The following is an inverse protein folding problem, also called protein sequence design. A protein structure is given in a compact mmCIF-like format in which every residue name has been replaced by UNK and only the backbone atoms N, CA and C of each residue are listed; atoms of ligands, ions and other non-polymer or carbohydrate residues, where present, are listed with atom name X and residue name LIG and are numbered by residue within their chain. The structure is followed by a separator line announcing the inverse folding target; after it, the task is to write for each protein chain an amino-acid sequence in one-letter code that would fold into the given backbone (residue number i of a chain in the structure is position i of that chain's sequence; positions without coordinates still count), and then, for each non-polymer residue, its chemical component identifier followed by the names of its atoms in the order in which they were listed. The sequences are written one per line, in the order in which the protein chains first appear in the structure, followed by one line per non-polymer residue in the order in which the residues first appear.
data_IF_441325352978
#
_entry.id   IF_441325352978
#
_cell.length_a   1.000
_cell.length_b   1.000
_cell.length_c   1.000
_cell.angle_alpha   90.00
_cell.angle_beta   90.00
_cell.angle_gamma   90.00
#
_symmetry.space_group_name_H-M   'P 1'
#
loop_
_entity.id
_entity.type
_entity.pdbx_description
1 polymer ?
#
# COMPACT_ATOMS: atom_id res chain seq x y z
N UNK A 1 27.35 60.36 -42.19
CA UNK A 1 25.80 59.46 -42.70
C UNK A 1 25.92 58.13 -42.62
N UNK A 2 25.88 57.19 -41.52
CA UNK A 2 26.70 55.94 -41.56
C UNK A 2 24.94 55.17 -40.72
N UNK A 3 24.40 54.75 -41.71
CA UNK A 3 23.61 53.34 -41.28
C UNK A 3 24.05 52.77 -39.96
N UNK A 4 23.23 52.71 -39.18
CA UNK A 4 23.49 51.41 -37.85
C UNK A 4 22.45 50.48 -37.99
N UNK A 5 22.72 49.17 -38.62
CA UNK A 5 21.67 48.04 -38.64
C UNK A 5 21.91 47.32 -37.73
N UNK A 6 20.47 47.34 -37.09
CA UNK A 6 20.07 47.00 -35.64
C UNK A 6 20.18 45.42 -36.09
N UNK A 7 20.74 44.29 -35.84
CA UNK A 7 20.33 42.78 -35.70
C UNK A 7 19.52 42.42 -34.02
N UNK A 8 18.29 41.64 -34.81
CA UNK A 8 17.29 41.82 -34.07
C UNK A 8 17.79 40.07 -33.92
N UNK A 9 18.23 39.36 -32.75
CA UNK A 9 18.93 38.42 -32.62
C UNK A 9 17.43 37.41 -32.05
N UNK A 10 16.80 36.62 -32.88
CA UNK A 10 15.47 35.91 -31.96
C UNK A 10 16.39 34.79 -31.24
N UNK A 11 16.20 34.84 -30.05
CA UNK A 11 16.48 33.48 -28.75
C UNK A 11 15.34 32.68 -29.30
N UNK A 12 15.30 31.84 -30.00
CA UNK A 12 14.88 30.63 -30.51
C UNK A 12 15.09 30.11 -28.98
N UNK A 13 14.08 30.05 -27.45
CA UNK A 13 14.09 29.16 -26.74
C UNK A 13 13.31 28.01 -26.93
N UNK A 14 14.34 27.06 -27.53
CA UNK A 14 13.48 25.31 -27.35
C UNK A 14 13.25 24.99 -26.04
N UNK A 15 11.61 25.08 -25.70
CA UNK A 15 11.22 24.63 -24.68
C UNK A 15 11.29 22.92 -25.37
N UNK A 16 12.13 22.23 -24.62
CA UNK A 16 11.81 20.52 -24.50
C UNK A 16 10.58 19.76 -23.75
N UNK A 17 9.70 20.68 -24.15
CA UNK A 17 7.86 19.52 -24.18
C UNK A 17 8.53 18.02 -24.04
N UNK A 18 8.81 18.05 -22.86
CA UNK A 18 9.25 16.15 -22.77
C UNK A 18 7.77 15.37 -23.08
N UNK A 19 7.45 14.83 -24.56
CA UNK A 19 6.98 14.47 -24.60
C UNK A 19 6.20 13.14 -23.75
N UNK A 20 5.34 13.33 -22.89
CA UNK A 20 4.53 12.76 -22.25
C UNK A 20 3.56 11.64 -23.38
N UNK A 21 3.98 10.95 -23.59
CA UNK A 21 2.95 10.19 -24.51
C UNK A 21 2.16 9.28 -23.72
N UNK A 22 1.10 9.11 -23.36
CA UNK A 22 0.44 8.28 -22.80
C UNK A 22 0.36 6.53 -22.99
N UNK A 23 0.75 5.69 -22.29
CA UNK A 23 0.72 4.24 -22.94
C UNK A 23 0.08 4.19 -24.15
N UNK A 24 0.12 3.10 -24.92
CA UNK A 24 -0.44 2.76 -26.23
C UNK A 24 -1.64 1.60 -25.26
N UNK A 25 -2.40 1.63 -26.78
CA UNK A 25 -3.34 0.60 -25.91
C UNK A 25 -3.16 -0.94 -26.31
N UNK A 26 -2.21 -1.18 -26.77
CA UNK A 26 -1.22 -2.82 -26.06
C UNK A 26 -0.90 -2.92 -24.96
N UNK A 27 -0.07 -1.35 -24.62
CA UNK A 27 0.45 -1.57 -23.27
C UNK A 27 -0.47 -1.93 -21.88
N UNK A 28 -1.35 -1.15 -22.57
CA UNK A 28 -2.62 -1.02 -21.14
C UNK A 28 -3.66 -2.34 -21.12
N UNK A 29 -3.61 -3.14 -22.67
CA UNK A 29 -4.06 -4.29 -22.82
C UNK A 29 -3.58 -5.68 -22.23
N UNK A 30 -2.15 -5.21 -22.45
CA UNK A 30 -1.03 -6.39 -21.77
C UNK A 30 -1.10 -6.41 -20.55
N UNK A 31 -0.62 -5.15 -20.16
CA UNK A 31 -0.69 -4.99 -18.72
C UNK A 31 -1.95 -5.60 -17.91
N UNK A 32 -3.38 -5.66 -18.46
CA UNK A 32 -4.68 -6.01 -17.77
C UNK A 32 -4.84 -7.29 -18.09
N UNK A 33 -3.67 -7.95 -19.28
CA UNK A 33 -4.35 -9.40 -18.71
C UNK A 33 -3.18 -9.92 -18.09
N UNK A 34 -2.09 -9.35 -17.88
CA UNK A 34 -0.91 -10.12 -17.14
C UNK A 34 -1.56 -9.62 -15.49
N UNK A 35 -1.82 -8.98 -15.09
CA UNK A 35 -2.56 -8.60 -13.92
C UNK A 35 -4.17 -9.20 -13.85
N UNK A 36 -4.81 -9.61 -14.80
CA UNK A 36 -5.74 -10.90 -14.92
C UNK A 36 -5.62 -11.95 -14.80
N UNK A 37 -4.15 -12.22 -15.30
CA UNK A 37 -3.69 -13.80 -15.16
C UNK A 37 -3.27 -13.97 -13.80
N UNK A 38 -2.83 -13.36 -12.85
CA UNK A 38 -2.35 -13.50 -11.64
C UNK A 38 -3.34 -13.34 -10.83
N UNK A 39 -4.41 -12.91 -10.92
CA UNK A 39 -5.85 -12.71 -9.73
C UNK A 39 -6.20 -14.34 -10.37
N UNK A 40 -6.35 -15.26 -11.34
CA UNK A 40 -6.58 -16.06 -12.13
C UNK A 40 -5.60 -17.20 -11.29
N UNK A 41 -4.97 -17.09 -11.15
CA UNK A 41 -4.07 -17.62 -10.36
C UNK A 41 -4.67 -18.09 -8.96
N UNK A 42 -4.49 -16.92 -8.29
CA UNK A 42 -4.97 -16.60 -6.81
C UNK A 42 -6.43 -16.88 -6.46
N UNK A 43 -6.91 -17.39 -7.57
CA UNK A 43 -8.75 -17.26 -7.41
C UNK A 43 -9.18 -16.42 -7.46
N UNK A 44 -8.71 -14.79 -7.55
CA UNK A 44 -9.31 -13.92 -7.39
C UNK A 44 -10.47 -13.03 -8.02
N UNK A 45 -11.81 -12.82 -7.91
CA UNK A 45 -12.70 -12.49 -8.22
C UNK A 45 -12.77 -10.91 -7.68
N UNK A 46 -13.05 -9.92 -9.22
CA UNK A 46 -13.23 -8.39 -8.49
C UNK A 46 -14.92 -8.01 -8.46
N UNK A 47 -14.69 -7.44 -7.50
CA UNK A 47 -16.38 -7.15 -6.87
C UNK A 47 -16.17 -5.77 -6.35
N UNK A 48 -17.41 -5.05 -5.94
CA UNK A 48 -17.73 -3.76 -5.64
C UNK A 48 -18.48 -3.78 -4.66
N UNK A 49 -18.75 -2.71 -3.56
CA UNK A 49 -19.77 -2.51 -2.38
C UNK A 49 -19.99 -1.01 -2.70
N UNK A 50 -21.16 -0.52 -2.61
CA UNK A 50 -21.36 0.73 -2.35
C UNK A 50 -21.83 1.06 -0.39
N UNK A 51 -20.50 1.79 -0.16
CA UNK A 51 -20.93 2.36 1.09
C UNK A 51 -22.05 3.16 1.78
N UNK A 52 -22.53 3.55 2.93
CA UNK A 52 -23.46 4.19 3.65
C UNK A 52 -23.30 5.85 2.88
N UNK A 53 -21.89 6.37 2.77
CA UNK A 53 -21.40 7.09 2.08
C UNK A 53 -21.81 7.51 0.64
N UNK A 54 -22.87 6.48 0.05
CA UNK A 54 -22.36 6.50 -1.25
C UNK A 54 -21.33 6.46 -1.93
N UNK A 55 -20.17 6.45 -1.33
CA UNK A 55 -18.96 5.76 -2.15
C UNK A 55 -18.71 4.51 -2.11
N UNK A 56 -17.86 4.03 -3.25
CA UNK A 56 -17.78 2.99 -4.33
C UNK A 56 -16.70 2.05 -3.46
N UNK A 57 -16.34 1.31 -2.87
CA UNK A 57 -14.91 0.00 -2.48
C UNK A 57 -15.23 -0.91 -3.49
N UNK A 58 -13.86 -0.66 -4.30
CA UNK A 58 -13.67 -2.25 -5.22
C UNK A 58 -12.53 -3.12 -4.43
N UNK A 59 -13.02 -4.41 -4.70
CA UNK A 59 -11.82 -5.36 -3.97
C UNK A 59 -12.02 -6.71 -4.53
N UNK A 60 -10.84 -7.20 -4.32
CA UNK A 60 -10.62 -9.46 -5.15
C UNK A 60 -10.94 -9.76 -3.87
N UNK A 61 -11.53 -10.93 -4.23
CA UNK A 61 -12.20 -11.72 -3.12
C UNK A 61 -11.54 -13.28 -3.78
N UNK A 62 -10.89 -14.42 -2.68
CA UNK A 62 -11.04 -15.68 -3.35
C UNK A 62 -12.37 -16.38 -3.33
N UNK A 63 -12.24 -17.77 -3.71
CA UNK A 63 -13.25 -18.62 -3.80
C UNK A 63 -13.46 -19.29 -2.51
N UNK A 64 -12.67 -19.14 -1.66
CA UNK A 64 -12.32 -20.26 -0.50
C UNK A 64 -13.58 -19.06 0.58
N UNK A 65 -14.58 -19.11 0.47
CA UNK A 65 -15.09 -18.44 1.49
C UNK A 65 -16.06 -19.53 2.84
N UNK A 66 -15.50 -20.41 2.61
CA UNK A 66 -15.09 -21.45 4.38
C UNK A 66 -13.69 -21.04 5.31
N UNK A 67 -12.72 -20.33 4.32
CA UNK A 67 -11.55 -20.03 5.35
C UNK A 67 -11.67 -19.13 5.97
N UNK A 68 -10.77 -18.71 7.09
CA UNK A 68 -10.77 -17.83 8.27
C UNK A 68 -10.58 -16.62 7.43
N UNK A 69 -11.20 -15.37 7.46
CA UNK A 69 -11.24 -13.99 6.87
C UNK A 69 -9.83 -13.65 7.09
N UNK A 70 -8.96 -12.97 5.81
CA UNK A 70 -8.23 -12.36 6.33
C UNK A 70 -8.23 -10.95 5.26
N UNK A 71 -8.23 -9.91 5.94
CA UNK A 71 -8.09 -8.40 5.09
C UNK A 71 -7.16 -8.31 4.98
N UNK A 72 -7.00 -7.80 3.43
CA UNK A 72 -5.26 -7.26 2.97
C UNK A 72 -5.30 -5.75 2.67
N UNK A 73 -4.53 -4.76 3.14
CA UNK A 73 -4.25 -3.69 3.38
C UNK A 73 -3.03 -3.24 2.73
N UNK A 74 -3.26 -2.75 1.45
CA UNK A 74 -2.23 -2.09 0.62
C UNK A 74 -1.68 -0.88 1.28
N UNK A 75 -0.39 -0.72 0.89
CA UNK A 75 -0.15 0.99 1.14
C UNK A 75 -0.37 2.05 0.52
N UNK A 76 0.59 3.04 0.62
CA UNK A 76 -0.22 4.95 -0.31
C UNK A 76 0.56 4.29 -1.63
N UNK A 77 -0.46 4.63 -2.58
CA UNK A 77 -0.14 4.22 -4.11
C UNK A 77 -0.12 3.51 -4.66
N UNK A 78 -0.47 1.69 -3.87
CA UNK A 78 -0.86 1.01 -4.25
C UNK A 78 -2.22 0.75 -4.60
N UNK A 79 -2.76 -0.71 -4.84
CA UNK A 79 -3.76 -1.05 -5.33
C UNK A 79 -4.27 -2.47 -4.40
N UNK A 80 -5.46 -3.42 -4.48
CA UNK A 80 -5.22 -4.56 -4.59
C UNK A 80 -4.38 -5.59 -4.98
N UNK A 81 -4.00 -5.16 -5.88
CA UNK A 81 -3.17 -5.93 -6.84
C UNK A 81 -1.78 -6.33 -6.42
N UNK A 82 -1.36 -5.72 -5.92
CA UNK A 82 -0.02 -5.81 -4.78
C UNK A 82 -0.22 -6.45 -3.84
N UNK A 83 -1.27 -7.33 -3.18
CA UNK A 83 -1.20 -8.39 -2.63
C UNK A 83 -1.46 -9.79 -3.41
N UNK A 84 -1.86 -9.65 -4.61
CA UNK A 84 -2.22 -10.64 -5.65
C UNK A 84 -1.16 -11.56 -5.90
N UNK A 85 -0.12 -11.68 -6.08
CA UNK A 85 0.97 -12.48 -5.59
C UNK A 85 1.43 -13.48 -4.52
N UNK A 86 1.04 -12.74 -3.57
CA UNK A 86 0.57 -13.60 -1.91
C UNK A 86 -0.50 -14.23 -1.60
N UNK A 87 -1.25 -13.71 -2.20
CA UNK A 87 -2.56 -14.44 -2.29
C UNK A 87 -2.60 -15.66 -2.68
N UNK A 88 -2.00 -16.11 -4.01
CA UNK A 88 -2.12 -17.45 -4.47
C UNK A 88 -1.31 -18.32 -3.09
N UNK A 89 -0.65 -18.00 -2.47
CA UNK A 89 0.25 -18.71 -1.35
C UNK A 89 -0.66 -18.65 -0.33
N UNK A 90 -1.68 -17.90 -0.55
CA UNK A 90 -2.71 -17.94 1.51
C UNK A 90 -4.23 -18.51 0.82
N UNK A 91 -3.85 -18.93 -0.49
CA UNK A 91 -5.52 -19.58 -0.66
C UNK A 91 -6.66 -20.27 0.73
N UNK A 92 -5.76 -20.74 1.55
CA UNK A 92 -6.40 -21.52 2.39
C UNK A 92 -7.56 -20.52 3.42
N UNK A 93 -6.65 -19.51 3.74
CA UNK A 93 -7.95 -18.09 3.82
C UNK A 93 -8.69 -17.84 2.76
N UNK A 94 -9.56 -17.11 3.50
CA UNK A 94 -10.89 -16.25 2.70
C UNK A 94 -10.19 -14.65 3.00
N UNK A 95 -9.81 -14.99 1.19
CA UNK A 95 -9.24 -13.67 1.31
C UNK A 95 -10.42 -12.08 0.70
N UNK A 96 -9.70 -11.08 1.43
CA UNK A 96 -10.70 -10.17 1.06
C UNK A 96 -9.63 -8.92 0.94
N UNK A 97 -9.45 -8.30 -0.43
CA UNK A 97 -8.47 -7.06 -0.92
C UNK A 97 -9.13 -6.35 -1.44
N UNK A 98 -9.18 -5.14 -0.76
CA UNK A 98 -9.69 -3.74 -0.64
C UNK A 98 -8.76 -3.04 -1.94
N UNK A 99 -8.96 -1.70 -2.87
CA UNK A 99 -8.74 -0.92 -3.15
C UNK A 99 -9.33 0.27 -2.05
N UNK A 100 -8.09 0.34 -1.40
CA UNK A 100 -8.94 1.85 -0.08
C UNK A 100 -9.82 2.76 -1.47
N UNK A 101 -10.50 3.65 -0.10
CA UNK A 101 -11.00 4.80 -0.66
C UNK A 101 -9.70 5.53 -1.10
N UNK A 102 -10.03 6.31 -2.50
CA UNK A 102 -8.41 7.15 -2.79
C UNK A 102 -7.85 6.49 -3.86
N UNK A 103 -7.97 4.94 -4.10
CA UNK A 103 -6.79 4.24 -4.74
C UNK A 103 -7.42 3.20 -5.44
N UNK A 104 -6.69 2.57 -6.81
CA UNK A 104 -7.34 1.43 -7.33
C UNK A 104 -8.31 1.72 -8.40
N UNK A 105 -9.85 1.35 -8.10
CA UNK A 105 -10.86 0.88 -8.60
C UNK A 105 -11.97 1.96 -7.86
N UNK A 106 -11.55 2.24 -6.96
CA UNK A 106 -12.64 2.97 -5.52
C UNK A 106 -13.16 4.40 -5.72
N UNK A 107 -13.72 4.84 -5.26
CA UNK A 107 -14.13 5.95 -5.62
C UNK A 107 -12.77 7.12 -4.80
N UNK A 108 -12.71 8.14 -5.32
CA UNK A 108 -11.80 9.34 -5.35
C UNK A 108 -12.46 10.45 -4.95
N UNK A 109 -13.25 10.93 -4.17
CA UNK A 109 -13.42 12.30 -3.63
C UNK A 109 -12.87 12.85 -2.86
N UNK A 110 -12.44 14.35 -3.29
CA UNK A 110 -11.65 14.64 -3.10
C UNK A 110 -11.42 15.41 -1.71
N UNK A 111 -12.41 15.40 -1.13
CA UNK A 111 -13.15 16.08 0.50
C UNK A 111 -12.88 14.71 1.24
N UNK A 112 -12.86 13.94 0.82
CA UNK A 112 -12.76 12.69 1.97
C UNK A 112 -11.54 13.34 2.98
N UNK A 113 -11.57 12.21 4.28
CA UNK A 113 -11.13 11.69 5.52
C UNK A 113 -10.59 10.43 4.76
N UNK A 114 -8.73 10.74 4.84
CA UNK A 114 -7.53 9.27 4.25
C UNK A 114 -7.09 8.84 5.17
N UNK A 115 -7.18 9.46 6.49
CA UNK A 115 -6.78 9.44 7.66
C UNK A 115 -6.82 7.64 8.32
N UNK A 116 -6.13 7.00 8.92
CA UNK A 116 -6.03 5.16 9.33
C UNK A 116 -7.67 5.46 9.67
N UNK A 117 -7.79 5.95 10.96
CA UNK A 117 -9.03 5.67 11.73
C UNK A 117 -10.51 6.05 10.11
N UNK A 118 -10.75 6.90 9.35
CA UNK A 118 -11.71 7.01 8.29
C UNK A 118 -11.29 5.81 7.46
N UNK A 119 -10.40 5.37 6.96
CA UNK A 119 -10.42 4.05 6.16
C UNK A 119 -10.57 2.92 6.81
N UNK A 120 -10.19 2.72 8.31
CA UNK A 120 -10.43 1.48 8.83
C UNK A 120 -11.95 0.79 9.24
N UNK A 121 -12.63 2.52 9.34
CA UNK A 121 -14.67 2.25 9.67
C UNK A 121 -14.97 1.96 7.96
N UNK A 122 -14.43 2.22 6.86
CA UNK A 122 -14.72 1.92 5.69
C UNK A 122 -14.83 0.57 5.27
N UNK A 123 -13.82 0.38 5.94
CA UNK A 123 -13.38 -1.33 5.70
C UNK A 123 -13.74 -2.07 6.71
N UNK A 124 -14.24 -1.56 7.84
CA UNK A 124 -15.03 -2.73 8.69
C UNK A 124 -16.71 -2.73 7.98
N UNK A 125 -17.19 -1.72 7.87
CA UNK A 125 -18.37 -1.60 6.89
C UNK A 125 -18.15 -2.74 6.18
N UNK A 126 -17.32 -2.60 5.13
CA UNK A 126 -17.39 -3.56 4.05
C UNK A 126 -16.98 -4.66 4.56
N UNK A 127 -16.83 -5.29 5.80
CA UNK A 127 -16.46 -6.63 6.80
C UNK A 127 -18.06 -6.78 7.23
N UNK A 128 -18.79 -5.72 7.26
CA UNK A 128 -19.86 -6.11 8.01
C UNK A 128 -20.83 -6.61 6.70
N UNK A 129 -20.72 -5.68 5.73
CA UNK A 129 -21.49 -6.61 4.48
C UNK A 129 -21.59 -7.60 4.13
N UNK A 130 -20.23 -8.08 4.52
CA UNK A 130 -20.10 -9.56 3.98
C UNK A 130 -20.54 -10.35 5.09
N UNK A 131 -20.92 -10.14 6.47
CA UNK A 131 -20.81 -11.07 7.58
C UNK A 131 -20.05 -11.54 7.87
N UNK A 132 -18.69 -10.66 8.22
CA UNK A 132 -17.00 -11.30 7.84
C UNK A 132 -16.35 -10.33 9.39
N UNK A 133 -17.24 -9.03 9.63
CA UNK A 133 -16.31 -8.57 10.95
C UNK A 133 -16.27 -8.74 11.97
N UNK A 134 -16.93 -9.69 12.71
CA UNK A 134 -16.52 -10.68 13.51
C UNK A 134 -15.57 -11.57 13.67
N UNK A 135 -14.26 -11.35 14.11
CA UNK A 135 -13.27 -12.36 14.05
C UNK A 135 -12.28 -12.40 12.39
N UNK A 136 -12.19 -11.35 11.97
CA UNK A 136 -11.11 -11.05 11.14
C UNK A 136 -9.54 -11.59 11.40
N UNK A 137 -8.93 -11.48 10.80
CA UNK A 137 -7.34 -11.65 10.48
C UNK A 137 -7.05 -10.12 9.76
N UNK A 138 -6.49 -9.52 10.16
CA UNK A 138 -6.19 -7.87 9.63
C UNK A 138 -4.78 -8.10 9.13
N UNK A 139 -4.50 -8.04 7.79
CA UNK A 139 -2.96 -8.11 7.55
C UNK A 139 -2.50 -6.42 6.99
N UNK A 140 -1.82 -5.70 6.69
CA UNK A 140 -1.47 -4.41 6.15
C UNK A 140 0.24 -3.83 6.05
N UNK A 141 0.31 -3.62 4.36
CA UNK A 141 1.72 -3.39 4.49
C UNK A 141 1.97 -1.22 4.29
N UNK A 142 2.72 -0.91 4.74
CA UNK A 142 3.22 0.64 4.91
C UNK A 142 1.80 1.23 5.46
N UNK A 143 1.38 2.33 5.06
CA UNK A 143 0.05 2.77 5.25
C UNK A 143 -1.41 2.19 5.58
N UNK A 144 -1.36 0.45 4.88
CA UNK A 144 -2.12 -0.10 5.23
C UNK A 144 -1.75 -1.13 6.15
N UNK A 145 -0.71 -0.90 6.68
CA UNK A 145 -0.08 -1.28 8.53
C UNK A 145 -0.90 -0.20 9.29
N UNK A 146 -0.60 0.75 9.50
CA UNK A 146 -1.29 2.23 10.12
C UNK A 146 -2.49 1.91 9.95
N UNK A 147 -3.44 1.71 8.86
CA UNK A 147 -4.91 1.60 8.83
C UNK A 147 -5.50 -0.17 9.36
N UNK A 148 -4.04 -0.86 9.35
CA UNK A 148 -4.49 -2.39 10.51
C UNK A 148 -4.59 -1.83 11.78
N UNK A 149 -3.63 -1.31 12.25
CA UNK A 149 -3.34 -0.61 14.17
C UNK A 149 -4.80 0.00 13.89
N UNK A 150 -5.20 1.05 13.11
CA UNK A 150 -6.45 1.84 13.55
C UNK A 150 -7.59 1.07 13.97
N UNK A 151 -7.72 -0.08 12.96
CA UNK A 151 -8.75 -1.48 12.45
C UNK A 151 -9.01 -1.93 14.17
N UNK A 152 -7.71 -2.02 14.24
CA UNK A 152 -7.64 -3.46 15.32
C UNK A 152 -8.06 -2.19 17.10
N UNK A 153 -7.37 -0.98 17.02
CA UNK A 153 -7.71 -0.71 18.01
C UNK A 153 -9.29 0.16 17.90
N UNK A 154 -10.16 0.02 17.00
CA UNK A 154 -11.03 0.48 17.22
C UNK A 154 -12.28 -0.92 17.32
N UNK A 155 -12.23 -1.66 16.71
CA UNK A 155 -12.65 -2.88 17.07
C UNK A 155 -11.94 -4.12 17.55
N UNK A 156 -11.30 -4.25 18.72
CA UNK A 156 -10.19 -5.57 19.13
C UNK A 156 -11.14 -6.91 19.69
N UNK A 157 -12.35 -6.08 19.76
CA UNK A 157 -12.85 -7.89 19.89
C UNK A 157 -13.28 -8.43 18.53
N UNK A 158 -13.34 -7.93 17.37
CA UNK A 158 -13.49 -8.56 16.07
C UNK A 158 -12.25 -9.06 15.52
N UNK A 159 -10.53 -8.40 16.08
CA UNK A 159 -9.49 -8.86 15.41
C UNK A 159 -8.94 -10.06 15.74
N UNK A 160 -8.49 -11.02 15.48
CA UNK A 160 -8.09 -12.32 15.82
C UNK A 160 -6.53 -12.39 15.19
N UNK A 161 -6.16 -11.57 14.99
CA UNK A 161 -4.53 -11.04 14.65
C UNK A 161 -4.32 -10.26 13.78
N UNK A 162 -3.19 -9.64 14.10
CA UNK A 162 -2.79 -8.05 13.60
C UNK A 162 -1.27 -8.69 12.39
N UNK A 163 -1.10 -8.71 10.86
CA UNK A 163 0.14 -8.22 10.08
C UNK A 163 0.86 -7.20 9.89
N UNK A 164 1.61 -6.63 10.48
CA UNK A 164 2.19 -5.70 10.05
C UNK A 164 3.23 -5.89 9.22
N UNK A 165 3.36 -4.97 7.96
CA UNK A 165 4.18 -5.63 6.59
C UNK A 165 4.95 -3.95 6.47
N UNK A 166 6.08 -3.48 6.92
CA UNK A 166 7.15 -2.16 6.73
C UNK A 166 5.76 -1.17 7.26
N UNK A 167 5.09 -1.36 8.35
CA UNK A 167 3.90 -0.65 8.60
C UNK A 167 4.55 1.12 8.84
N UNK A 168 3.70 1.90 8.51
CA UNK A 168 3.47 3.36 8.22
C UNK A 168 3.04 3.74 9.79
N UNK A 169 3.14 4.97 10.08
CA UNK A 169 2.38 5.61 11.68
C UNK A 169 3.26 5.53 12.69
N UNK A 170 4.20 4.82 12.87
CA UNK A 170 5.08 4.56 14.05
C UNK A 170 6.05 6.12 14.20
N UNK A 171 5.88 7.28 13.55
CA UNK A 171 6.56 8.59 13.42
C UNK A 171 7.47 8.93 14.89
N UNK A 172 7.25 8.56 15.90
CA UNK A 172 8.42 8.72 16.99
C UNK A 172 9.60 7.81 16.75
N UNK A 173 9.95 6.96 15.91
CA UNK A 173 11.06 6.36 15.57
C UNK A 173 11.98 6.97 14.16
N UNK A 174 11.51 8.01 14.18
CA UNK A 174 11.62 9.23 12.92
C UNK A 174 11.65 8.40 11.95
N UNK A 175 12.60 9.47 10.95
CA UNK A 175 12.39 8.88 9.31
C UNK A 175 13.38 8.59 8.71
N UNK A 176 13.66 7.51 7.77
CA UNK A 176 15.17 7.08 7.08
C UNK A 176 15.78 8.36 6.44
N UNK A 177 17.25 8.51 6.51
CA UNK A 177 17.75 9.17 6.32
C UNK A 177 18.01 9.29 4.54
N UNK A 178 16.90 8.83 3.58
CA UNK A 178 16.72 8.79 2.26
C UNK A 178 15.61 9.82 2.18
N UNK A 179 14.58 10.18 3.70
CA UNK A 179 13.50 11.07 3.62
C UNK A 179 13.93 11.83 4.58
N UNK A 180 15.08 12.46 5.08
CA UNK A 180 15.26 13.62 5.91
C UNK A 180 15.15 14.75 5.03
N UNK A 181 14.64 15.76 5.56
CA UNK A 181 14.11 16.72 4.63
C UNK A 181 13.35 16.50 3.62
N UNK A 182 12.64 15.98 3.51
CA UNK A 182 11.79 15.25 2.44
C UNK A 182 10.28 16.39 2.45
N UNK A 183 9.67 17.35 1.87
CA UNK A 183 8.90 18.08 1.50
C UNK A 183 7.36 17.58 0.62
N UNK A 184 6.16 17.96 0.80
CA UNK A 184 5.27 17.71 -0.32
C UNK A 184 5.68 17.95 -1.53
N UNK A 185 7.01 18.91 -2.04
CA UNK A 185 7.32 19.27 -3.43
C UNK A 185 7.87 18.18 -3.84
N UNK A 186 9.19 17.57 -2.86
CA UNK A 186 10.16 16.32 -3.28
C UNK A 186 10.27 15.25 -2.77
N UNK A 187 9.22 15.05 -2.13
CA UNK A 187 8.81 13.41 -1.73
C UNK A 187 9.30 12.58 -3.04
N UNK A 188 9.62 11.36 -2.63
CA UNK A 188 10.53 10.16 -3.61
C UNK A 188 8.68 9.79 -3.76
N UNK A 189 7.87 9.63 -2.77
CA UNK A 189 6.58 8.47 -3.00
C UNK A 189 5.52 9.60 -3.85
N UNK A 190 6.14 11.01 -4.40
CA UNK A 190 4.78 11.41 -5.01
C UNK A 190 5.14 11.88 -6.55
N UNK A 191 4.34 11.08 -7.27
CA UNK A 191 4.78 11.47 -9.10
C UNK A 191 4.47 12.54 -9.83
N UNK A 192 5.18 13.35 -10.26
CA UNK A 192 4.78 14.31 -11.53
C UNK A 192 5.17 13.58 -12.65
N UNK A 193 5.88 12.72 -13.10
CA UNK A 193 6.46 12.42 -13.91
C UNK A 193 6.72 11.09 -14.46
N UNK A 194 6.99 10.29 -15.78
CA UNK A 194 7.21 8.96 -15.44
C UNK A 194 8.23 8.37 -15.08
N UNK A 195 9.51 9.28 -14.74
CA UNK A 195 10.89 8.86 -14.11
C UNK A 195 10.62 8.70 -13.02
N UNK A 196 9.85 9.80 -12.64
CA UNK A 196 9.59 9.48 -10.81
C UNK A 196 9.16 8.34 -10.09
N UNK A 197 8.22 7.57 -11.07
CA UNK A 197 7.76 6.23 -10.92
C UNK A 197 8.73 5.60 -11.24
N UNK A 198 9.48 5.14 -11.94
CA UNK A 198 10.53 4.28 -12.04
C UNK A 198 11.56 4.51 -10.88
N UNK A 199 11.87 5.65 -10.69
CA UNK A 199 12.62 5.41 -9.78
C UNK A 199 12.17 5.32 -8.38
N UNK A 200 10.69 5.57 -7.58
CA UNK A 200 10.16 4.90 -7.07
C UNK A 200 10.06 3.75 -7.02
N UNK A 201 10.03 2.81 -8.44
CA UNK A 201 9.68 1.42 -8.50
C UNK A 201 11.31 1.26 -7.73
N UNK A 202 12.66 1.42 -7.79
CA UNK A 202 13.83 1.08 -7.75
C UNK A 202 13.89 1.39 -6.16
N UNK A 203 13.31 2.83 -5.20
CA UNK A 203 13.25 2.82 -4.32
C UNK A 203 12.55 2.37 -3.19
N UNK A 204 11.44 1.67 -3.64
CA UNK A 204 10.55 1.12 -2.41
C UNK A 204 10.96 -0.39 -2.36
N UNK A 205 11.49 -1.38 -3.13
CA UNK A 205 12.28 -2.68 -3.70
C UNK A 205 13.93 -2.72 -3.66
N UNK A 206 14.50 -3.37 -2.80
CA UNK A 206 15.90 -3.78 -3.11
C UNK A 206 16.15 -4.32 -3.95
N UNK A 207 15.29 -5.72 -4.44
CA UNK A 207 15.32 -6.58 -5.54
C UNK A 207 14.11 -6.41 -6.08
N UNK A 208 13.66 -5.61 -6.97
CA UNK A 208 12.56 -5.43 -7.70
C UNK A 208 12.12 -6.53 -8.65
N UNK A 209 10.82 -7.26 -9.13
CA UNK A 209 10.70 -8.28 -9.94
C UNK A 209 11.00 -7.18 -11.17
N UNK A 210 11.47 -8.23 -12.01
CA UNK A 210 11.46 -7.75 -13.51
C UNK A 210 9.85 -7.43 -13.97
N UNK A 211 9.55 -6.13 -14.68
CA UNK A 211 8.66 -5.48 -15.24
C UNK A 211 9.08 -4.70 -16.30
N UNK A 212 8.59 -5.10 -17.41
CA UNK A 212 8.70 -4.30 -18.75
C UNK A 212 8.34 -2.58 -18.48
N UNK A 213 9.04 -1.86 -19.12
CA UNK A 213 9.06 -0.43 -19.26
C UNK A 213 7.62 0.03 -19.62
N UNK A 214 7.04 -0.87 -20.62
CA UNK A 214 5.58 -0.68 -21.12
C UNK A 214 4.57 -1.01 -20.18
N UNK A 215 4.60 -1.67 -19.28
CA UNK A 215 3.73 -2.34 -17.57
C UNK A 215 4.13 -1.37 -16.92
N UNK A 216 5.79 -0.93 -16.65
CA UNK A 216 5.34 0.79 -15.61
C UNK A 216 4.86 1.79 -16.04
N UNK A 217 5.08 2.13 -17.17
CA UNK A 217 4.30 3.06 -18.14
C UNK A 217 2.75 3.01 -18.03
N UNK A 218 2.56 2.27 -17.87
CA UNK A 218 0.59 2.03 -17.37
C UNK A 218 0.90 2.44 -15.83
N UNK A 219 1.76 2.01 -15.18
CA UNK A 219 0.97 2.15 -13.54
C UNK A 219 1.65 3.44 -13.56
N UNK A 220 2.41 4.26 -13.78
CA UNK A 220 3.03 5.54 -13.90
C UNK A 220 2.20 6.22 -14.30
N UNK A 221 1.30 5.59 -15.63
CA UNK A 221 0.25 7.14 -15.98
C UNK A 221 -1.06 6.78 -15.22
N UNK A 222 -1.26 5.98 -14.46
CA UNK A 222 -2.61 5.95 -13.27
C UNK A 222 -1.81 7.01 -11.81
N UNK A 223 -0.50 6.59 -11.43
CA UNK A 223 -0.44 8.04 -10.66
C UNK A 223 -0.02 9.46 -11.19
N UNK A 224 -0.10 9.28 -11.63
CA UNK A 224 -0.01 10.60 -12.83
C UNK A 224 -1.61 11.35 -12.41
N UNK A 225 -2.41 10.27 -13.21
CA UNK A 225 -3.67 10.71 -13.23
C UNK A 225 -4.25 11.40 -11.50
N UNK A 226 -3.60 10.58 -10.96
CA UNK A 226 -3.86 11.02 -9.40
C UNK A 226 -3.78 11.80 -8.56
N UNK A 227 -2.36 12.41 -8.91
CA UNK A 227 -1.18 13.13 -8.67
C UNK A 227 -1.53 14.07 -7.52
N UNK A 228 -2.81 15.11 -7.76
CA UNK A 228 -3.26 15.92 -6.50
C UNK A 228 -3.82 15.11 -5.48
N UNK A 229 -4.55 14.29 -5.61
CA UNK A 229 -5.56 13.47 -4.66
C UNK A 229 -4.32 12.60 -3.75
N UNK A 230 -2.98 12.25 -4.78
CA UNK A 230 -2.20 11.34 -3.83
C UNK A 230 -1.06 12.03 -2.67
N UNK A 231 -1.20 13.88 -3.49
CA UNK A 231 -0.38 14.90 -2.13
C UNK A 231 -1.09 14.80 -1.12
N UNK A 232 -2.25 15.23 -1.37
CA UNK A 232 -3.50 15.62 -0.43
C UNK A 232 -3.85 14.16 0.67
N UNK A 233 -3.50 12.73 0.00
CA UNK A 233 -3.43 11.54 0.76
C UNK A 233 -2.50 11.94 1.68
N UNK A 234 -0.99 12.07 1.02
CA UNK A 234 0.36 12.21 2.08
C UNK A 234 0.17 12.50 2.53
N UNK A 235 -0.03 14.09 2.69
CA UNK A 235 0.08 15.21 3.83
C UNK A 235 -1.11 14.48 4.68
N UNK A 236 -2.14 13.71 4.63
CA UNK A 236 -2.96 12.94 6.19
C UNK A 236 -2.28 12.33 6.59
N UNK A 237 -1.55 11.19 5.88
CA UNK A 237 -0.66 9.92 5.97
C UNK A 237 0.20 10.52 7.59
N UNK A 238 1.21 11.34 6.67
CA UNK A 238 2.88 11.29 7.45
C UNK A 238 2.17 12.55 8.63
N UNK A 239 0.73 12.96 9.42
CA UNK A 239 0.40 13.78 10.41
C UNK A 239 -0.46 12.74 11.01
N UNK A 240 -0.58 11.53 10.91
CA UNK A 240 -1.67 10.34 11.49
C UNK A 240 -0.66 9.28 12.21
N UNK A 241 -0.49 9.66 13.46
CA UNK A 241 0.59 8.81 14.43
C UNK A 241 -0.88 7.53 14.91
N UNK A 242 -0.27 6.62 14.75
CA UNK A 242 -0.93 5.40 15.61
C UNK A 242 -0.43 4.83 16.71
N UNK A 243 0.57 5.43 16.98
CA UNK A 243 0.93 4.72 18.48
C UNK A 243 -0.14 4.48 19.70
N UNK A 244 -0.58 5.93 19.93
CA UNK A 244 -1.41 5.65 20.91
C UNK A 244 -2.73 4.56 20.62
N UNK A 245 -2.62 4.12 19.19
CA UNK A 245 -3.72 3.39 19.19
C UNK A 245 -3.04 2.03 19.31
N UNK A 246 -2.01 1.62 19.25
CA UNK A 246 -1.77 0.80 18.98
C UNK A 246 -1.16 -0.16 20.78
N UNK A 247 -1.51 1.02 21.72
CA UNK A 247 -1.50 0.64 23.09
C UNK A 247 -2.76 0.13 23.14
N UNK A 248 -4.16 -0.59 22.45
CA UNK A 248 -4.94 -1.26 22.73
C UNK A 248 -4.81 -2.21 22.10
N UNK A 249 -3.83 -2.64 21.13
CA UNK A 249 -3.12 -3.73 20.62
C UNK A 249 -2.41 -4.94 21.71
N UNK A 250 -1.51 -3.93 22.38
CA UNK A 250 -1.36 -4.46 23.56
C UNK A 250 -2.01 -4.83 24.82
N UNK A 251 -2.78 -4.04 25.19
CA UNK A 251 -4.15 -4.33 26.22
C UNK A 251 -5.26 -5.75 25.67
N UNK A 252 -5.75 -5.43 24.57
CA UNK A 252 -6.31 -6.55 24.04
C UNK A 252 -5.72 -7.70 23.69
N UNK A 253 -4.22 -8.17 24.41
CA UNK A 253 -3.25 -9.10 23.78
C UNK A 253 -3.44 -9.28 22.35
N UNK A 254 -3.59 -8.15 21.18
CA UNK A 254 -4.01 -9.00 20.01
C UNK A 254 -2.88 -9.83 19.22
N UNK A 255 -2.73 -11.05 18.87
CA UNK A 255 -1.61 -11.83 18.23
C UNK A 255 -0.68 -11.02 17.28
N UNK A 256 -0.09 -10.14 17.36
CA UNK A 256 0.91 -9.60 16.31
C UNK A 256 1.91 -10.14 15.20
N UNK A 257 1.90 -10.34 14.40
CA UNK A 257 3.39 -10.58 13.45
C UNK A 257 3.87 -9.73 12.99
N UNK A 258 4.94 -9.01 12.77
CA UNK A 258 5.71 -7.60 12.51
C UNK A 258 6.83 -8.33 11.46
N UNK A 259 6.60 -8.24 9.91
CA UNK A 259 7.51 -8.83 8.99
C UNK A 259 8.05 -7.01 8.46
N UNK A 260 9.51 -7.57 8.55
CA UNK A 260 10.20 -6.03 8.08
C UNK A 260 11.10 -5.95 6.85
N UNK A 261 11.58 -5.33 6.21
CA UNK A 261 13.16 -5.52 5.27
C UNK A 261 13.89 -4.70 5.37
N UNK A 262 14.99 -5.52 5.91
CA UNK A 262 16.39 -4.81 6.25
C UNK A 262 17.01 -3.50 5.05
N UNK A 263 16.26 -3.38 4.17
CA UNK A 263 16.80 -2.25 2.96
C UNK A 263 15.14 -1.26 3.02
N UNK A 264 14.39 -1.56 3.74
CA UNK A 264 13.73 -0.51 3.73
C UNK A 264 14.29 0.40 4.08
N UNK A 265 13.53 1.47 2.58
CA UNK A 265 14.26 2.71 2.60
C UNK A 265 13.08 4.26 2.54
N UNK A 266 11.81 3.23 2.97
CA UNK A 266 10.96 4.60 3.01
C UNK A 266 10.01 4.18 4.76
N UNK A 267 10.16 3.44 5.37
CA UNK A 267 10.22 3.39 7.11
C UNK A 267 11.75 2.66 7.19
N UNK A 268 12.09 3.57 8.47
CA UNK A 268 13.12 2.65 9.25
C UNK A 268 13.39 1.29 9.48
N UNK A 269 13.67 0.44 9.36
CA UNK A 269 13.74 -1.12 10.15
C UNK A 269 13.40 -1.15 11.69
N UNK A 270 14.74 0.03 11.86
CA UNK A 270 14.29 0.12 14.16
C UNK A 270 13.18 0.51 14.58
N UNK A 271 12.11 0.79 13.52
CA UNK A 271 10.96 1.30 14.01
C UNK A 271 10.23 -0.16 14.94
N UNK A 272 10.46 -1.25 14.46
CA UNK A 272 10.19 -2.69 14.88
C UNK A 272 10.40 -2.13 16.22
N UNK A 273 11.40 -2.12 16.87
CA UNK A 273 11.63 -2.07 18.45
C UNK A 273 10.89 -1.19 18.77
N UNK A 274 10.49 0.31 18.84
CA UNK A 274 9.13 1.01 19.08
C UNK A 274 7.86 -0.09 18.84
N UNK A 275 7.35 -0.91 18.14
CA UNK A 275 6.85 -1.57 17.79
C UNK A 275 6.48 -2.49 18.90
N UNK A 276 7.53 -2.88 18.82
CA UNK A 276 7.77 -4.43 19.98
C UNK A 276 7.45 -3.58 21.23
N UNK A 277 8.41 -2.01 21.35
CA UNK A 277 8.02 -1.59 23.05
C UNK A 277 6.61 -1.41 23.24
N UNK A 278 5.67 -1.03 22.39
CA UNK A 278 4.18 -0.75 22.17
C UNK A 278 3.36 -1.69 22.31
N UNK A 279 3.80 -3.09 21.75
CA UNK A 279 3.05 -4.06 21.39
C UNK A 279 4.18 -5.37 21.83
N UNK A 280 3.91 -5.82 23.18
CA UNK A 280 5.05 -6.99 23.98
C UNK A 280 4.98 -8.29 23.14
N UNK A 281 3.80 -8.45 22.64
CA UNK A 281 3.17 -9.55 22.65
C UNK A 281 4.19 -9.68 21.15
N UNK A 282 4.20 -9.02 20.12
CA UNK A 282 4.33 -8.88 18.94
C UNK A 282 5.55 -9.88 18.24
N UNK A 283 5.25 -11.11 17.27
CA UNK A 283 6.40 -11.41 17.09
C UNK A 283 7.00 -10.76 15.95
N UNK A 284 8.37 -10.68 15.82
CA UNK A 284 9.35 -9.51 15.35
C UNK A 284 9.62 -10.74 13.76
N UNK A 285 9.77 -10.63 12.46
CA UNK A 285 10.53 -11.20 11.68
C UNK A 285 11.59 -9.84 10.57
N UNK A 286 12.68 -10.01 11.10
CA UNK A 286 13.16 -8.75 9.96
C UNK A 286 13.98 -9.88 9.01
N UNK A 287 13.86 -9.55 7.49
CA UNK A 287 13.64 -10.01 6.38
C UNK A 287 15.10 -9.66 5.79
N UNK A 288 16.45 -10.33 5.12
CA UNK A 288 17.50 -10.33 4.79
C UNK A 288 17.32 -9.60 3.27
N UNK A 289 17.94 -8.65 2.68
CA UNK A 289 18.12 -8.15 1.47
C UNK A 289 16.75 -7.28 0.67
N UNK A 290 15.95 -7.39 1.65
CA UNK A 290 14.45 -6.91 1.00
C UNK A 290 14.22 -5.36 1.38
N UNK A 291 13.12 -4.62 0.83
CA UNK A 291 12.76 -3.79 0.54
C UNK A 291 11.44 -3.24 1.36
N UNK A 292 10.35 -2.08 0.75
CA UNK A 292 9.32 -1.76 2.01
C UNK A 292 8.15 -2.60 1.32
N UNK A 293 8.37 -3.55 0.08
CA UNK A 293 7.30 -4.60 -0.31
C UNK A 293 7.76 -5.99 -0.08
N UNK A 294 7.70 -6.82 0.93
CA UNK A 294 8.01 -7.97 1.29
C UNK A 294 7.58 -8.78 0.06
N UNK A 295 5.97 -9.03 0.50
CA UNK A 295 4.71 -9.21 -0.09
C UNK A 295 4.86 -9.42 -2.23
N UNK A 296 5.89 -8.13 -2.38
CA UNK A 296 5.88 -8.39 -3.35
C UNK A 296 7.66 -8.90 -3.75
N UNK A 297 8.67 -8.68 -3.32
CA UNK A 297 10.11 -8.99 -3.32
C UNK A 297 10.60 -10.27 -2.87
N UNK A 298 10.11 -10.61 -2.19
CA UNK A 298 9.80 -12.37 -0.74
C UNK A 298 8.82 -12.71 -0.94
N UNK A 299 8.28 -13.29 -1.90
CA UNK A 299 6.61 -13.90 -2.08
C UNK A 299 6.84 -14.81 -1.21
N UNK A 300 7.19 -15.65 -1.60
CA UNK A 300 7.41 -17.14 -0.82
C UNK A 300 7.84 -17.04 0.40
N UNK A 301 8.92 -16.47 0.78
CA UNK A 301 9.10 -16.61 2.63
C UNK A 301 8.09 -15.20 3.52
N UNK A 302 7.84 -14.63 2.59
CA UNK A 302 6.29 -13.83 3.34
C UNK A 302 5.13 -14.48 4.01
N UNK A 303 4.77 -15.14 2.76
CA UNK A 303 3.74 -16.08 2.69
C UNK A 303 4.07 -17.22 4.23
N UNK A 304 5.11 -18.13 3.76
CA UNK A 304 5.60 -18.92 4.49
C UNK A 304 5.79 -18.33 6.25
N UNK A 305 6.02 -17.34 6.20
CA UNK A 305 6.06 -16.73 8.06
C UNK A 305 5.06 -16.31 8.55
N UNK A 306 4.16 -15.86 7.80
CA UNK A 306 2.33 -15.33 8.10
C UNK A 306 1.71 -17.19 8.37
N UNK A 307 1.73 -18.01 7.45
CA UNK A 307 1.59 -19.19 7.64
C UNK A 307 1.99 -20.03 9.11
N UNK A 308 3.15 -19.79 9.29
CA UNK A 308 4.06 -20.18 10.29
C UNK A 308 3.44 -19.28 11.77
N UNK A 309 3.24 -18.04 11.62
CA UNK A 309 2.52 -17.29 12.76
C UNK A 309 0.94 -17.60 13.26
N UNK A 310 0.63 -17.89 11.66
CA UNK A 310 -0.71 -18.18 11.67
C UNK A 310 -1.18 -20.28 12.53
N UNK A 311 -0.01 -21.13 12.39
CA UNK A 311 0.09 -22.07 13.01
C UNK A 311 -0.50 -21.91 14.70
N UNK A 312 0.58 -20.58 14.89
CA UNK A 312 0.93 -20.59 16.58
C UNK A 312 -0.40 -20.04 17.08
N UNK A 313 -1.33 -19.41 16.34
CA UNK A 313 -2.86 -19.22 16.58
C UNK A 313 -3.83 -20.69 17.35
N UNK A 314 -3.33 -21.33 16.13
CA UNK A 314 -4.50 -22.56 16.32
C UNK A 314 -3.84 -23.35 17.76
N UNK A 315 -3.30 -23.14 18.28
CA UNK A 315 -2.41 -24.29 19.27
C UNK A 315 -2.96 -23.59 20.60
N UNK A 316 -3.62 -22.15 20.42
CA UNK A 316 -4.14 -21.51 22.11
C UNK A 316 -5.55 -21.74 22.25
#
# INVERSE_FOLDING_TARGET
MLLKRLGLATLLSLSVVGCTTAPNKLAVNTTQKLVQYERNKADLETKALTLASGDTLVYTENANITGEPLLLIHGFGGDKDNFTRIANQLKDYHLIIPDLLGFGNSSKPMEADYRADAQATRLHELMQAKGLAASVHVGGNSMGGAIGVAYAAKYPQDVKSLWLVDSAGFWSAGLPKSLEGATLENNPLLINNKEDFYNLYDFVMYKPPYAPKSVKAVFAQERLNNKVLDAKILEQIVTDNVEKRANVIAEYKIPTLVVWGDKDQVIKPETTELIKEIIPQAQVIMMDDVGHVPMIEAVDQTAKDYKKFRATLKNK
#
